data_IF_656171298141
#
_entry.id   IF_656171298141
#
_cell.length_a   1.000
_cell.length_b   1.000
_cell.length_c   1.000
_cell.angle_alpha   90.00
_cell.angle_beta   90.00
_cell.angle_gamma   90.00
#
_symmetry.space_group_name_H-M   'P 1'
#
loop_
_entity.id
_entity.type
_entity.pdbx_description
1 polymer ?
#
# COMPACT_ATOMS: atom_id res chain seq x y z
N UNK A 1 -8.92 14.53 21.11
CA UNK A 1 -9.66 13.72 19.90
C UNK A 1 -9.73 14.19 18.68
N UNK A 2 -9.15 13.25 17.94
CA UNK A 2 -8.91 13.40 15.92
C UNK A 2 -10.38 12.96 15.39
N UNK A 3 -10.49 14.41 14.96
CA UNK A 3 -11.96 14.01 14.12
C UNK A 3 -11.72 14.01 12.84
N UNK A 4 -12.75 13.17 12.34
CA UNK A 4 -12.05 13.29 10.33
C UNK A 4 -12.69 15.08 9.97
N UNK A 5 -11.36 15.56 9.36
CA UNK A 5 -11.63 16.86 9.41
C UNK A 5 -11.86 17.59 7.44
N UNK A 6 -12.81 17.84 7.14
CA UNK A 6 -12.86 18.36 6.15
C UNK A 6 -12.54 19.56 5.44
N UNK A 7 -11.95 20.21 4.69
CA UNK A 7 -11.21 21.08 4.04
C UNK A 7 -12.17 21.57 2.00
N UNK A 8 -12.79 22.71 2.42
CA UNK A 8 -13.05 23.15 0.51
C UNK A 8 -11.56 23.09 0.31
N UNK A 9 -11.14 23.09 -1.07
CA UNK A 9 -10.56 23.80 -1.72
C UNK A 9 -11.05 24.01 -3.27
N UNK A 10 -10.72 24.91 -4.07
CA UNK A 10 -10.80 24.89 -5.69
C UNK A 10 -9.27 24.56 -6.12
N UNK A 11 -10.20 23.10 -7.13
CA UNK A 11 -9.07 22.96 -8.01
C UNK A 11 -9.45 22.99 -9.80
N UNK A 12 -8.58 22.97 -10.78
CA UNK A 12 -8.85 23.48 -12.04
C UNK A 12 -8.81 21.79 -12.65
N UNK A 13 -9.86 21.75 -12.87
CA UNK A 13 -9.84 20.54 -13.92
C UNK A 13 -9.14 20.32 -14.96
N UNK A 14 -8.73 19.05 -15.12
CA UNK A 14 -7.35 18.77 -15.70
C UNK A 14 -7.67 18.42 -17.06
N UNK A 15 -8.86 18.03 -17.66
CA UNK A 15 -9.41 18.07 -18.76
C UNK A 15 -9.66 19.74 -19.61
N UNK A 16 -11.17 20.37 -18.71
CA UNK A 16 -11.66 21.44 -19.43
C UNK A 16 -10.72 23.10 -18.60
N UNK A 17 -9.82 22.82 -17.86
CA UNK A 17 -9.54 23.98 -17.22
C UNK A 17 -9.73 24.58 -15.81
N UNK A 18 -11.48 24.49 -15.98
CA UNK A 18 -12.53 25.29 -15.30
C UNK A 18 -12.36 24.71 -13.57
N UNK A 19 -12.42 26.08 -12.72
CA UNK A 19 -12.59 25.36 -11.62
C UNK A 19 -13.27 24.80 -10.65
N UNK A 20 -13.35 23.69 -9.85
CA UNK A 20 -14.12 23.45 -9.17
C UNK A 20 -14.34 23.16 -7.93
N UNK A 21 -14.87 23.09 -6.73
CA UNK A 21 -14.82 23.01 -5.41
C UNK A 21 -14.62 21.57 -5.38
N UNK A 22 -13.68 21.44 -4.41
CA UNK A 22 -13.64 19.87 -4.22
C UNK A 22 -13.32 19.78 -2.48
N UNK A 23 -14.00 18.95 -1.89
CA UNK A 23 -13.77 18.50 -0.19
C UNK A 23 -12.51 17.77 -0.31
N UNK A 24 -11.54 18.19 0.26
CA UNK A 24 -10.08 17.16 0.91
C UNK A 24 -10.67 16.63 2.18
N UNK A 25 -9.34 15.98 2.78
CA UNK A 25 -9.55 15.79 4.31
C UNK A 25 -8.15 15.90 4.84
N UNK A 26 -7.85 16.86 5.71
CA UNK A 26 -6.33 17.13 6.57
C UNK A 26 -6.07 15.56 7.19
N UNK A 27 -7.45 14.97 7.91
CA UNK A 27 -7.76 13.71 8.66
C UNK A 27 -8.80 12.52 8.27
N UNK A 28 -8.63 11.40 8.24
CA UNK A 28 -9.55 10.74 8.48
C UNK A 28 -9.10 9.59 9.62
N UNK A 29 -10.76 9.34 10.35
CA UNK A 29 -10.52 8.51 11.46
C UNK A 29 -11.43 8.10 10.93
N UNK A 30 -11.23 6.17 11.02
CA UNK A 30 -11.89 5.27 11.19
C UNK A 30 -12.76 4.67 11.90
N UNK A 31 -12.73 5.44 13.20
CA UNK A 31 -13.73 4.81 14.10
C UNK A 31 -15.04 5.73 14.79
N UNK A 32 -15.29 6.85 13.55
CA UNK A 32 -16.37 7.94 13.71
C UNK A 32 -16.36 7.74 12.22
N UNK A 33 -16.40 7.47 11.33
CA UNK A 33 -16.95 6.97 10.04
C UNK A 33 -16.76 5.41 9.50
N UNK A 34 -17.84 4.51 9.09
CA UNK A 34 -17.21 3.28 8.53
C UNK A 34 -17.50 3.78 7.46
N UNK A 35 -17.61 5.11 6.68
CA UNK A 35 -17.41 4.80 5.12
C UNK A 35 -16.29 5.29 4.46
N UNK A 36 -15.22 6.19 4.93
CA UNK A 36 -14.44 6.64 4.88
C UNK A 36 -13.09 6.11 4.80
N UNK A 37 -12.82 5.00 6.09
CA UNK A 37 -12.09 3.83 5.28
C UNK A 37 -12.25 2.88 3.89
N UNK A 38 -13.44 2.75 3.85
CA UNK A 38 -14.23 2.10 2.26
C UNK A 38 -13.94 2.83 1.06
N UNK A 39 -13.97 4.28 1.15
CA UNK A 39 -13.84 5.26 0.04
C UNK A 39 -12.35 5.61 -0.31
N UNK A 40 -11.54 5.09 1.06
CA UNK A 40 -10.32 5.30 1.04
C UNK A 40 -9.93 4.05 0.17
N UNK A 41 -10.18 2.74 0.52
CA UNK A 41 -9.68 1.60 -0.09
C UNK A 41 -10.24 1.37 -1.90
N UNK A 42 -11.44 2.07 -1.93
CA UNK A 42 -11.78 2.21 -3.25
C UNK A 42 -11.21 3.55 -4.41
N UNK A 43 -10.86 4.09 -3.40
CA UNK A 43 -10.25 5.47 -4.07
C UNK A 43 -11.26 6.42 -3.96
N UNK A 44 -12.27 6.51 -3.74
CA UNK A 44 -13.35 7.58 -3.78
C UNK A 44 -12.94 9.02 -3.48
N UNK A 45 -12.27 8.69 -1.91
CA UNK A 45 -12.17 9.54 -1.41
C UNK A 45 -11.39 10.65 -2.39
N UNK A 46 -10.40 10.26 -3.48
CA UNK A 46 -9.54 10.92 -3.84
C UNK A 46 -10.20 11.30 -5.27
N UNK A 47 -11.31 11.57 -5.54
CA UNK A 47 -11.82 11.55 -6.55
C UNK A 47 -12.55 12.90 -6.75
N UNK A 48 -12.30 13.65 -7.71
CA UNK A 48 -13.46 15.13 -8.11
C UNK A 48 -13.71 14.86 -9.50
N UNK A 49 -15.42 14.60 -9.59
CA UNK A 49 -15.81 14.73 -10.71
C UNK A 49 -16.33 16.01 -11.08
N UNK A 50 -15.64 16.88 -12.03
CA UNK A 50 -15.73 17.71 -12.67
C UNK A 50 -17.31 18.49 -13.00
N UNK A 51 -17.71 18.99 -12.78
CA UNK A 51 -19.35 19.39 -12.85
C UNK A 51 -19.76 19.83 -14.45
N UNK A 52 -18.40 20.64 -15.10
CA UNK A 52 -18.92 21.02 -16.39
C UNK A 52 -18.11 20.00 -17.29
N UNK A 53 -17.53 19.04 -17.64
CA UNK A 53 -17.12 18.13 -18.60
C UNK A 53 -17.35 16.71 -18.12
N UNK A 54 -17.67 16.34 -17.00
CA UNK A 54 -17.62 14.93 -16.45
C UNK A 54 -16.82 13.99 -16.23
N UNK A 55 -15.06 14.43 -16.13
CA UNK A 55 -14.20 13.82 -16.17
C UNK A 55 -14.02 14.07 -14.57
N UNK A 56 -13.51 12.44 -13.94
CA UNK A 56 -13.14 12.16 -12.66
C UNK A 56 -11.43 12.63 -12.58
N UNK A 57 -11.38 13.39 -12.27
CA UNK A 57 -9.79 13.88 -11.82
C UNK A 57 -9.49 13.20 -10.27
N UNK A 58 -7.86 12.39 -10.29
CA UNK A 58 -7.68 11.82 -9.03
C UNK A 58 -7.07 12.74 -8.25
N UNK A 59 -6.95 13.23 -6.87
CA UNK A 59 -6.04 13.83 -6.22
C UNK A 59 -5.39 13.76 -5.57
N UNK A 60 -4.35 14.53 -5.42
CA UNK A 60 -3.20 14.05 -4.45
C UNK A 60 -2.28 14.63 -3.86
N UNK A 61 -2.96 14.33 -2.43
CA UNK A 61 -3.34 15.81 -1.17
C UNK A 61 -2.39 14.61 0.13
N UNK A 62 -1.76 15.74 1.21
CA UNK A 62 -0.87 15.06 2.08
C UNK A 62 -3.02 14.63 3.30
N UNK A 63 -2.52 13.26 4.07
CA UNK A 63 -3.54 13.47 4.60
C UNK A 63 -3.13 12.58 5.94
N UNK A 64 -3.72 12.26 7.06
CA UNK A 64 -3.80 11.92 8.03
C UNK A 64 -5.01 10.77 8.11
N UNK A 65 -4.23 9.08 8.13
CA UNK A 65 -5.22 8.33 7.97
C UNK A 65 -4.97 7.79 9.69
N UNK A 66 -5.99 7.60 11.16
CA UNK A 66 -6.14 7.44 12.40
C UNK A 66 -7.14 6.23 12.58
N UNK A 67 -6.73 5.61 12.93
CA UNK A 67 -7.33 3.93 13.78
C UNK A 67 -7.25 4.19 15.17
N UNK A 68 -7.86 4.01 15.58
CA UNK A 68 -7.63 3.74 17.03
C UNK A 68 -7.97 1.88 17.34
N UNK A 69 -8.79 1.45 16.58
CA UNK A 69 -9.26 0.09 17.10
C UNK A 69 -7.94 -0.90 16.74
N UNK A 70 -7.21 -0.17 15.58
CA UNK A 70 -6.09 -1.08 15.38
C UNK A 70 -4.97 -0.36 16.32
N UNK A 71 -4.72 1.04 16.87
CA UNK A 71 -3.75 1.15 17.49
C UNK A 71 -2.91 2.03 16.07
N UNK A 72 -3.37 2.76 14.96
CA UNK A 72 -2.83 3.03 14.14
C UNK A 72 -3.01 4.59 13.52
N UNK A 73 -1.90 5.42 13.50
CA UNK A 73 -1.32 6.46 12.53
C UNK A 73 -0.74 6.49 11.31
N UNK A 74 -0.87 6.66 10.26
CA UNK A 74 -0.29 6.86 9.24
C UNK A 74 -0.42 8.06 8.18
N UNK A 75 0.57 8.62 8.19
CA UNK A 75 0.61 9.49 7.27
C UNK A 75 0.92 9.16 5.69
N UNK A 76 -0.06 10.23 4.92
CA UNK A 76 0.42 9.89 3.53
C UNK A 76 1.40 11.73 3.43
N UNK A 77 2.43 11.37 2.70
CA UNK A 77 2.91 12.37 2.72
C UNK A 77 3.80 12.46 1.11
N UNK A 78 3.71 13.17 0.50
CA UNK A 78 4.17 13.05 -1.13
C UNK A 78 5.67 14.02 -1.12
N UNK A 79 6.80 12.61 -0.79
CA UNK A 79 8.02 12.96 -1.21
C UNK A 79 8.38 14.36 -2.69
N UNK A 80 7.81 14.34 -3.25
CA UNK A 80 8.08 15.55 -4.31
C UNK A 80 8.01 16.77 -3.86
N UNK A 81 7.00 16.92 -2.96
CA UNK A 81 6.91 18.35 -2.00
C UNK A 81 8.27 19.51 -1.02
N UNK A 82 7.93 20.26 -1.68
CA UNK A 82 9.56 20.71 -1.24
C UNK A 82 9.16 21.01 0.86
N UNK A 83 8.32 20.61 1.30
CA UNK A 83 7.71 20.11 2.89
C UNK A 83 8.05 19.21 3.56
N UNK A 84 8.24 17.63 2.28
CA UNK A 84 8.18 16.78 2.74
C UNK A 84 9.46 16.57 4.20
N UNK A 85 10.55 17.00 3.47
CA UNK A 85 11.45 16.51 4.69
C UNK A 85 11.18 17.18 5.90
N UNK A 86 10.64 18.34 6.15
CA UNK A 86 10.44 18.96 7.21
C UNK A 86 9.47 18.57 7.84
N UNK A 87 8.48 18.02 7.69
CA UNK A 87 6.96 17.37 7.80
C UNK A 87 7.56 16.17 8.88
N UNK A 88 8.56 15.24 7.62
CA UNK A 88 9.33 13.82 8.41
C UNK A 88 9.83 14.21 9.49
N UNK A 89 10.62 15.00 9.68
CA UNK A 89 11.69 15.55 10.71
C UNK A 89 10.51 16.10 11.92
N UNK A 90 9.31 16.74 12.10
CA UNK A 90 8.48 17.03 12.91
C UNK A 90 8.31 15.85 13.35
N UNK A 91 7.45 14.57 12.88
CA UNK A 91 6.80 14.16 12.96
C UNK A 91 7.42 13.03 13.58
N UNK A 92 8.78 12.56 13.28
CA UNK A 92 9.57 12.12 14.19
C UNK A 92 10.00 12.19 15.66
N UNK A 93 9.80 13.74 15.90
CA UNK A 93 9.73 14.49 16.78
C UNK A 93 9.54 14.59 18.01
N UNK A 94 7.92 13.91 17.56
CA UNK A 94 6.98 13.59 18.11
C UNK A 94 7.09 12.48 19.22
N UNK A 95 6.46 12.62 20.07
CA UNK A 95 6.12 10.90 21.06
C UNK A 95 4.68 10.99 21.05
N UNK A 96 4.05 9.75 20.22
CA UNK A 96 2.60 9.56 19.64
C UNK A 96 2.04 8.14 20.87
N UNK A 97 2.35 8.16 21.95
CA UNK A 97 1.64 6.96 22.67
C UNK A 97 0.64 7.02 23.05
N UNK A 98 0.08 6.08 23.25
CA UNK A 98 0.45 4.84 23.45
C UNK A 98 -0.05 3.71 21.68
N UNK A 99 -0.06 4.30 20.46
CA UNK A 99 -0.15 4.05 19.27
C UNK A 99 1.15 2.73 19.28
N UNK A 100 0.53 1.47 18.11
CA UNK A 100 1.70 0.77 17.88
C UNK A 100 1.91 0.67 17.09
N UNK A 101 1.44 1.33 16.12
CA UNK A 101 1.60 1.72 14.27
C UNK A 101 1.57 2.87 13.95
N UNK A 102 2.72 3.20 14.04
CA UNK A 102 2.95 4.76 13.39
C UNK A 102 3.93 4.57 11.91
N UNK A 103 3.51 5.24 11.16
CA UNK A 103 3.87 5.10 9.49
C UNK A 103 3.98 6.30 9.12
N UNK A 104 4.68 6.60 7.93
CA UNK A 104 4.53 7.72 6.96
C UNK A 104 4.51 6.80 5.44
N UNK A 105 3.86 7.37 4.48
CA UNK A 105 3.93 6.59 3.25
C UNK A 105 3.82 7.57 2.12
N UNK A 106 3.84 7.40 1.16
CA UNK A 106 4.51 8.15 -0.28
C UNK A 106 3.38 8.58 -0.72
N UNK A 107 2.03 7.26 -1.08
CA UNK A 107 1.25 7.65 -1.72
C UNK A 107 -0.26 6.48 -1.24
N UNK A 108 -1.11 7.32 -2.04
CA UNK A 108 -2.58 6.22 -1.72
C UNK A 108 -2.50 4.88 -1.73
N UNK A 109 -1.89 4.22 -2.50
CA UNK A 109 -2.08 3.25 -2.66
C UNK A 109 -0.95 2.15 -1.43
N UNK A 110 0.10 2.84 -1.20
CA UNK A 110 0.39 2.69 -0.23
C UNK A 110 -0.43 2.58 1.43
N UNK A 111 -1.63 3.55 1.50
CA UNK A 111 -2.17 3.65 2.63
C UNK A 111 -2.71 2.28 2.54
N UNK A 112 -3.96 2.42 1.36
CA UNK A 112 -4.49 1.08 1.21
C UNK A 112 -3.82 -0.35 1.59
N UNK A 113 -2.81 -0.14 0.99
CA UNK A 113 -1.90 -1.42 1.32
C UNK A 113 -1.40 -1.40 3.02
N UNK A 114 -1.34 -0.38 3.52
CA UNK A 114 -1.20 -0.41 5.18
C UNK A 114 -2.76 -0.47 5.50
N UNK A 115 -3.69 -0.03 5.13
CA UNK A 115 -5.37 -0.56 6.09
C UNK A 115 -5.17 -1.66 5.28
N UNK A 116 -4.82 -2.32 4.54
CA UNK A 116 -5.41 -3.86 4.44
C UNK A 116 -4.70 -4.42 4.95
N UNK A 117 -3.29 -4.37 5.45
CA UNK A 117 -2.63 -4.96 6.98
C UNK A 117 -3.47 -4.80 7.79
N UNK A 118 -4.11 -3.64 8.38
CA UNK A 118 -4.64 -3.58 10.04
C UNK A 118 -5.64 -4.43 9.80
N UNK A 119 -6.73 -4.23 8.62
CA UNK A 119 -7.85 -4.80 9.06
C UNK A 119 -7.91 -6.73 8.31
N UNK A 120 -6.78 -7.00 7.88
CA UNK A 120 -6.23 -8.41 8.01
C UNK A 120 -5.49 -9.19 9.46
N UNK A 121 -5.86 -8.15 10.24
CA UNK A 121 -4.85 -8.13 11.33
C UNK A 121 -3.29 -8.73 11.37
N UNK A 122 -2.68 -7.79 9.97
CA UNK A 122 -1.34 -8.26 9.56
C UNK A 122 -0.22 -7.87 10.11
N UNK A 123 1.02 -7.83 10.38
CA UNK A 123 2.32 -6.87 11.01
C UNK A 123 2.79 -6.26 9.22
N UNK A 124 2.78 -5.15 9.25
CA UNK A 124 2.80 -4.36 7.76
C UNK A 124 4.28 -4.57 7.42
N UNK A 125 5.20 -4.92 8.54
CA UNK A 125 7.04 -4.92 8.09
C UNK A 125 6.57 -6.37 8.14
N UNK A 126 5.93 -7.57 8.34
CA UNK A 126 6.08 -8.99 8.22
C UNK A 126 5.77 -9.08 6.45
N UNK A 127 4.53 -8.16 6.45
CA UNK A 127 4.52 -8.67 4.60
C UNK A 127 5.01 -7.77 3.98
N UNK A 128 5.48 -6.53 4.31
CA UNK A 128 6.42 -5.90 3.29
C UNK A 128 7.69 -6.92 3.20
N UNK A 129 8.55 -7.48 3.97
CA UNK A 129 9.65 -8.76 3.74
C UNK A 129 8.84 -10.24 2.73
N UNK A 130 7.55 -10.73 3.45
CA UNK A 130 6.63 -11.49 2.13
C UNK A 130 6.69 -10.78 0.99
N UNK A 131 5.96 -9.73 0.57
CA UNK A 131 6.28 -9.49 -0.91
C UNK A 131 7.81 -9.46 -1.22
N UNK A 132 9.10 -9.08 -0.72
CA UNK A 132 9.76 -9.39 -1.21
C UNK A 132 10.57 -10.67 -1.35
N UNK A 133 10.07 -11.33 -0.34
CA UNK A 133 10.39 -13.22 -0.34
C UNK A 133 9.70 -13.52 -1.97
N UNK A 134 8.61 -13.06 -2.02
CA UNK A 134 7.77 -13.50 -2.99
C UNK A 134 8.28 -13.75 -4.54
N UNK A 135 8.59 -11.65 -4.69
CA UNK A 135 9.14 -11.78 -5.56
C UNK A 135 10.39 -12.23 -6.13
N UNK A 136 12.05 -12.40 -4.98
CA UNK A 136 12.66 -13.51 -5.54
C UNK A 136 12.54 -14.89 -5.83
N UNK A 137 11.71 -15.09 -5.21
CA UNK A 137 11.42 -16.42 -5.73
C UNK A 137 10.67 -16.18 -7.26
N UNK A 138 9.97 -15.74 -7.71
CA UNK A 138 9.40 -15.21 -9.08
C UNK A 138 10.47 -15.33 -9.64
N UNK A 139 11.72 -14.35 -9.54
CA UNK A 139 12.55 -14.03 -10.53
C UNK A 139 13.45 -14.48 -10.59
N UNK A 140 14.02 -15.90 -9.48
CA UNK A 140 14.59 -17.20 -9.75
C UNK A 140 13.72 -18.36 -10.75
N UNK A 141 12.52 -18.06 -10.72
CA UNK A 141 11.74 -19.28 -11.62
C UNK A 141 11.68 -18.34 -13.26
N UNK A 142 11.29 -17.05 -13.46
CA UNK A 142 11.21 -16.44 -14.15
C UNK A 142 12.60 -15.02 -14.32
N UNK A 143 13.39 -15.47 -14.67
CA UNK A 143 14.48 -14.71 -14.88
C UNK A 143 14.32 -13.45 -16.06
N UNK A 144 13.39 -13.49 -17.02
CA UNK A 144 12.84 -12.54 -18.16
C UNK A 144 11.59 -11.47 -17.27
N UNK A 145 11.61 -11.19 -16.19
CA UNK A 145 10.19 -10.93 -15.81
C UNK A 145 11.36 -9.41 -14.62
N UNK A 146 10.75 -8.23 -15.47
CA UNK A 146 11.36 -7.30 -15.11
C UNK A 146 10.52 -6.60 -14.14
N UNK A 147 10.48 -6.63 -13.10
CA UNK A 147 10.11 -6.44 -11.49
C UNK A 147 9.82 -4.77 -11.45
N UNK A 148 9.13 -4.55 -11.68
CA UNK A 148 8.59 -3.10 -11.01
C UNK A 148 8.02 -2.48 -9.89
N UNK A 149 7.04 -3.04 -9.57
CA UNK A 149 6.20 -3.17 -7.83
C UNK A 149 5.44 -4.26 -7.65
N UNK A 150 5.47 -4.22 -5.71
CA UNK A 150 4.74 -5.53 -5.47
C UNK A 150 3.49 -4.80 -4.43
N UNK A 151 2.48 -5.19 -4.17
CA UNK A 151 1.41 -4.73 -3.85
C UNK A 151 0.46 -5.69 -2.80
N UNK A 152 0.33 -5.63 -1.98
CA UNK A 152 -0.64 -6.50 -1.23
C UNK A 152 -2.09 -6.17 -0.91
N UNK A 153 -2.75 -6.78 -0.49
CA UNK A 153 -4.22 -6.84 -0.55
C UNK A 153 -4.88 -7.92 0.36
N UNK A 154 -5.71 -7.41 1.23
CA UNK A 154 -7.14 -8.57 1.43
C UNK A 154 -8.06 -8.44 1.31
N UNK A 155 -8.53 -9.35 0.55
CA UNK A 155 -10.41 -9.32 -0.05
C UNK A 155 -11.17 -10.60 0.53
N UNK A 156 -11.85 -10.62 1.14
CA UNK A 156 -12.84 -11.92 0.86
C UNK A 156 -12.18 -13.02 1.80
N UNK A 157 -11.22 -12.49 3.08
CA UNK A 157 -10.62 -13.48 3.36
C UNK A 157 -9.44 -13.92 2.44
N UNK A 158 -8.92 -13.71 1.22
CA UNK A 158 -8.12 -14.03 0.53
C UNK A 158 -6.89 -12.75 0.62
N UNK A 159 -6.04 -13.51 1.14
CA UNK A 159 -4.85 -12.79 0.92
C UNK A 159 -3.84 -12.57 -0.37
N UNK A 160 -3.49 -11.30 -0.72
CA UNK A 160 -2.73 -12.00 -2.42
C UNK A 160 -1.98 -10.66 -2.13
N UNK A 161 -0.55 -10.95 -2.76
CA UNK A 161 0.60 -10.28 -3.50
C UNK A 161 0.42 -10.29 -4.80
N UNK A 162 0.31 -9.12 -5.86
CA UNK A 162 -0.14 -8.71 -6.65
C UNK A 162 1.83 -8.44 -6.87
N UNK A 163 2.23 -8.41 -8.41
CA UNK A 163 3.55 -8.18 -8.83
C UNK A 163 3.65 -7.77 -10.48
N UNK A 164 4.00 -6.44 -10.40
CA UNK A 164 3.64 -5.75 -11.47
C UNK A 164 4.84 -5.54 -12.07
N UNK A 165 5.21 -5.98 -13.73
CA UNK A 165 6.34 -5.48 -14.92
C UNK A 165 6.37 -4.02 -14.97
N UNK A 166 7.02 -3.83 -15.82
CA UNK A 166 7.24 -2.42 -16.49
C UNK A 166 6.37 -1.94 -17.39
N UNK A 167 6.14 -3.23 -17.92
CA UNK A 167 4.59 -2.92 -18.73
C UNK A 167 3.50 -3.02 -18.45
N UNK A 168 3.27 -3.09 -16.69
CA UNK A 168 2.01 -2.96 -15.94
C UNK A 168 1.48 -3.99 -15.89
N UNK A 169 1.70 -5.32 -16.59
CA UNK A 169 1.19 -6.29 -16.73
C UNK A 169 1.32 -7.21 -15.11
N UNK A 170 0.50 -8.15 -14.73
CA UNK A 170 0.87 -8.57 -13.57
C UNK A 170 0.68 -10.24 -13.00
N UNK A 171 1.86 -10.79 -12.12
CA UNK A 171 1.18 -11.93 -11.36
C UNK A 171 0.45 -11.64 -10.20
N UNK A 172 0.16 -12.57 -9.30
CA UNK A 172 -0.07 -12.57 -8.37
C UNK A 172 0.50 -14.19 -7.77
N UNK A 173 0.76 -13.53 -5.88
CA UNK A 173 0.75 -15.13 -5.73
C UNK A 173 -0.48 -15.19 -4.14
N UNK A 174 -0.89 -15.77 -3.61
CA UNK A 174 -1.26 -16.13 -2.10
C UNK A 174 -0.14 -15.86 -1.24
N UNK A 175 -1.00 -15.14 -0.19
CA UNK A 175 0.21 -15.18 0.70
C UNK A 175 -0.37 -16.05 1.90
N UNK A 176 0.55 -17.29 2.39
CA UNK A 176 0.09 -18.24 3.10
C UNK A 176 0.45 -18.09 4.27
N UNK A 177 -0.67 -18.73 5.05
CA UNK A 177 0.04 -18.46 6.50
C UNK A 177 1.51 -19.02 7.25
N UNK A 178 1.84 -19.70 6.31
CA UNK A 178 2.96 -20.97 6.45
C UNK A 178 3.92 -19.76 5.94
N UNK A 179 4.08 -19.16 4.68
CA UNK A 179 5.17 -18.38 4.35
C UNK A 179 5.16 -16.93 5.28
N UNK A 180 4.03 -16.48 5.95
CA UNK A 180 3.55 -15.32 6.94
C UNK A 180 4.59 -15.50 8.14
N UNK A 181 4.43 -16.53 8.42
CA UNK A 181 5.04 -17.04 10.02
C UNK A 181 6.12 -17.50 10.25
N UNK A 182 6.77 -17.95 8.94
CA UNK A 182 8.25 -18.64 8.57
C UNK A 182 8.95 -17.08 8.63
N UNK A 183 8.44 -15.98 7.67
CA UNK A 183 8.94 -15.05 7.36
C UNK A 183 9.09 -14.08 8.87
N UNK A 184 8.06 -14.11 9.47
CA UNK A 184 8.03 -13.48 11.03
C UNK A 184 9.35 -13.95 12.34
N UNK A 185 8.72 -15.43 12.18
CA UNK A 185 9.86 -16.18 12.99
C UNK A 185 11.42 -15.68 12.52
N UNK A 186 11.69 -15.67 11.32
CA UNK A 186 13.05 -15.08 10.91
C UNK A 186 13.14 -13.72 11.40
N UNK A 187 12.36 -12.62 11.19
CA UNK A 187 12.49 -11.32 11.35
C UNK A 187 12.32 -10.91 12.97
N UNK A 188 11.64 -12.04 13.56
CA UNK A 188 11.42 -11.56 15.54
C UNK A 188 12.76 -12.08 15.86
N UNK A 189 13.56 -13.15 15.26
CA UNK A 189 14.44 -12.98 16.17
C UNK A 189 15.56 -12.50 15.51
N UNK A 190 15.73 -11.78 14.97
CA UNK A 190 17.05 -11.10 14.37
C UNK A 190 16.85 -9.61 15.11
N UNK A 191 18.26 -9.14 15.03
CA UNK A 191 18.36 -7.54 15.48
C UNK A 191 17.97 -6.73 15.16
N UNK A 192 17.40 -6.78 13.67
CA UNK A 192 15.94 -5.83 13.00
C UNK A 192 14.92 -5.72 13.35
N UNK A 193 14.30 -6.59 14.20
CA UNK A 193 13.30 -6.45 15.05
C UNK A 193 13.53 -5.75 16.09
N UNK A 194 14.71 -6.03 16.75
CA UNK A 194 14.91 -5.11 18.23
C UNK A 194 15.30 -3.86 17.98
N UNK A 195 15.90 -3.57 17.17
CA UNK A 195 16.72 -1.94 16.40
C UNK A 195 15.36 -1.52 16.16
N UNK A 196 14.33 -1.71 15.71
CA UNK A 196 13.25 -1.21 15.11
C UNK A 196 12.93 0.17 15.74
N UNK A 197 12.30 0.99 15.22
CA UNK A 197 12.17 2.18 15.34
C UNK A 197 10.99 2.76 14.74
N UNK A 198 9.41 2.29 15.51
CA UNK A 198 8.31 2.49 15.09
C UNK A 198 7.60 3.95 14.91
N UNK A 199 8.61 4.87 15.07
CA UNK A 199 8.44 6.95 15.30
C UNK A 199 8.07 7.06 14.37
N UNK A 200 6.79 6.77 13.37
CA UNK A 200 6.62 7.33 11.88
C UNK A 200 7.49 6.42 10.55
N UNK A 201 7.65 5.37 11.07
CA UNK A 201 8.53 4.24 9.80
C UNK A 201 8.18 4.52 8.70
N UNK A 202 9.20 4.59 7.93
CA UNK A 202 8.86 3.89 6.27
C UNK A 202 8.90 2.60 6.29
N UNK A 203 8.04 1.80 6.13
CA UNK A 203 7.91 0.79 6.06
C UNK A 203 7.28 -0.26 4.82
N UNK A 204 7.99 0.12 3.93
CA UNK A 204 7.83 0.17 2.10
C UNK A 204 9.10 -0.91 1.94
N UNK A 205 8.69 -1.73 0.39
CA UNK A 205 9.36 -2.52 -0.40
C UNK A 205 11.01 -2.26 -0.03
N UNK A 206 12.04 -1.38 -0.32
CA UNK A 206 13.08 -1.20 -0.12
C UNK A 206 13.33 -1.09 1.12
N UNK A 207 12.69 -0.61 2.38
CA UNK A 207 13.26 -1.36 3.77
C UNK A 207 13.26 -3.21 3.88
N UNK A 208 12.06 -3.40 3.68
CA UNK A 208 12.31 -5.03 3.60
C UNK A 208 13.27 -5.93 2.44
N UNK A 209 13.62 -4.92 1.49
CA UNK A 209 14.59 -6.01 0.75
C UNK A 209 16.19 -5.73 1.81
N UNK A 210 15.98 -4.16 2.24
CA UNK A 210 17.16 -3.78 3.05
C UNK A 210 17.84 -4.75 4.14
N UNK A 211 16.55 -5.70 4.59
CA UNK A 211 16.37 -6.40 5.72
C UNK A 211 16.18 -7.91 5.39
N UNK A 212 15.84 -8.13 4.32
CA UNK A 212 15.46 -9.47 4.00
C UNK A 212 16.58 -10.39 3.47
N UNK A 213 17.43 -9.96 2.43
CA UNK A 213 18.24 -10.23 1.81
C UNK A 213 19.03 -10.45 3.00
N UNK A 214 19.66 -9.64 3.69
CA UNK A 214 21.22 -10.65 4.40
C UNK A 214 20.09 -11.41 5.52
N UNK A 215 19.25 -11.41 6.08
CA UNK A 215 18.55 -12.88 7.06
C UNK A 215 18.83 -14.32 6.14
N UNK A 216 18.20 -13.70 5.01
CA UNK A 216 17.81 -15.16 4.24
C UNK A 216 19.25 -15.80 3.63
N UNK A 217 20.62 -14.57 3.32
CA UNK A 217 22.12 -14.99 3.03
C UNK A 217 22.71 -15.52 4.79
N UNK A 218 22.04 -15.42 5.81
CA UNK A 218 22.76 -15.91 7.43
C UNK A 218 21.96 -16.97 7.42
N UNK A 219 20.81 -17.37 6.93
CA UNK A 219 20.13 -18.69 7.23
C UNK A 219 20.24 -19.79 6.47
N UNK A 220 20.41 -19.16 5.26
CA UNK A 220 21.08 -20.29 4.28
C UNK A 220 22.74 -20.86 4.80
N UNK A 221 23.33 -20.16 5.39
CA UNK A 221 24.82 -20.14 5.87
C UNK A 221 24.26 -21.42 7.30
N UNK A 222 23.30 -20.85 7.52
CA UNK A 222 22.68 -22.25 8.96
C UNK A 222 22.38 -23.23 8.91
N UNK A 223 21.23 -22.86 8.11
CA UNK A 223 20.35 -24.42 7.28
C UNK A 223 20.72 -25.07 5.71
N UNK A 224 20.85 -26.40 5.73
CA UNK A 224 20.13 -27.02 4.97
C UNK A 224 18.44 -27.16 5.52
N UNK A 225 18.01 -25.81 5.25
CA UNK A 225 16.47 -25.18 5.27
C UNK A 225 15.49 -26.84 4.99
N UNK A 226 14.84 -27.09 6.01
CA UNK A 226 13.22 -27.68 5.89
C UNK A 226 12.89 -26.58 4.54
N UNK A 227 12.22 -27.66 3.51
CA UNK A 227 11.85 -26.60 2.12
C UNK A 227 10.51 -25.73 2.95
N UNK A 228 10.54 -24.38 2.98
CA UNK A 228 9.29 -23.73 2.55
C UNK A 228 8.73 -24.00 1.17
N UNK A 229 7.10 -24.86 1.33
CA UNK A 229 6.44 -24.21 0.32
C UNK A 229 7.15 -23.01 -0.49
N UNK A 230 6.92 -23.19 -2.01
CA UNK A 230 7.94 -21.51 -2.62
C UNK A 230 5.93 -21.38 -3.14
N UNK A 231 6.21 -19.62 -2.55
CA UNK A 231 4.59 -19.28 -2.68
C UNK A 231 4.23 -19.93 -4.65
N UNK A 232 3.50 -20.50 -5.07
CA UNK A 232 2.85 -20.67 -6.27
C UNK A 232 1.79 -19.17 -6.66
N UNK A 233 2.91 -18.76 -8.17
CA UNK A 233 2.49 -17.59 -8.45
C UNK A 233 1.96 -18.16 -10.03
N UNK A 234 0.60 -17.56 -9.56
CA UNK A 234 -0.23 -17.31 -10.88
C UNK A 234 -0.22 -16.08 -11.75
N UNK A 235 -0.13 -16.50 -13.33
CA UNK A 235 -0.59 -15.48 -13.80
C UNK A 235 -1.99 -15.74 -14.07
N UNK A 236 -2.82 -14.42 -13.64
CA UNK A 236 -4.27 -13.79 -13.76
C UNK A 236 -4.45 -13.99 -15.29
N UNK A 237 -5.36 -15.20 -15.96
CA UNK A 237 -5.55 -14.52 -16.86
C UNK A 237 -6.56 -13.60 -17.46
N UNK A 238 -6.80 -12.78 -17.94
CA UNK A 238 -7.22 -11.40 -18.34
C UNK A 238 -8.79 -11.67 -19.10
N UNK A 239 -9.28 -13.03 -18.41
CA UNK A 239 -10.56 -13.88 -18.56
C UNK A 239 -11.21 -12.96 -17.46
N UNK A 240 -12.57 -12.17 -18.04
CA UNK A 240 -12.61 -11.55 -16.85
C UNK A 240 -14.27 -11.89 -16.54
N UNK A 241 -13.74 -12.35 -14.84
CA UNK A 241 -14.56 -12.51 -14.08
C UNK A 241 -14.64 -12.00 -12.54
N UNK A 242 -13.45 -11.15 -12.86
CA UNK A 242 -13.27 -10.06 -11.59
C UNK A 242 -13.02 -8.86 -12.19
N UNK A 243 -12.97 -7.84 -10.94
CA UNK A 243 -13.00 -6.62 -11.64
C UNK A 243 -11.46 -6.09 -12.03
N UNK A 244 -11.25 -5.48 -12.95
CA UNK A 244 -10.15 -5.36 -13.56
C UNK A 244 -9.66 -3.53 -12.55
N UNK A 245 -8.33 -4.28 -12.01
CA UNK A 245 -7.23 -2.86 -12.01
C UNK A 245 -6.64 -2.07 -12.76
N UNK A 246 -6.74 -0.85 -12.60
CA UNK A 246 -6.02 -0.06 -13.37
C UNK A 246 -4.51 -0.15 -12.86
N UNK A 247 -3.64 -0.23 -14.07
CA UNK A 247 -2.10 0.11 -13.65
C UNK A 247 -1.45 1.04 -13.49
N UNK A 248 -2.37 2.23 -13.55
CA UNK A 248 -1.77 3.39 -13.30
C UNK A 248 -2.25 4.04 -12.06
N UNK A 249 -3.45 3.71 -11.62
CA UNK A 249 -4.05 4.59 -10.41
C UNK A 249 -4.73 3.23 -9.35
N UNK A 250 -4.45 2.16 -9.42
CA UNK A 250 -4.80 0.80 -8.74
C UNK A 250 -5.97 1.20 -8.58
N UNK A 251 -7.00 2.00 -9.05
CA UNK A 251 -8.72 1.89 -9.23
C UNK A 251 -9.44 0.25 -9.80
N UNK A 252 -10.04 0.00 -9.01
CA UNK A 252 -11.28 -0.98 -9.95
C UNK A 252 -11.74 -0.74 -11.00
N UNK A 253 -11.82 -1.54 -11.95
CA UNK A 253 -12.75 -0.85 -13.11
C UNK A 253 -13.39 -1.74 -13.55
N UNK A 254 -14.26 -1.75 -14.49
CA UNK A 254 -15.36 -2.39 -14.72
C UNK A 254 -14.79 -3.65 -15.95
N UNK A 255 -15.35 -4.76 -16.02
CA UNK A 255 -14.71 -5.86 -16.35
C UNK A 255 -14.26 -4.66 -18.47
N UNK A 256 -15.01 -4.69 -18.90
CA UNK A 256 -16.18 -3.80 -20.15
C UNK A 256 -15.38 -2.42 -20.25
N UNK A 257 -14.32 -2.01 -19.56
CA UNK A 257 -13.53 -0.62 -19.99
C UNK A 257 -12.67 -0.40 -20.72
N UNK A 258 -12.65 0.23 -22.20
CA UNK A 258 -11.37 0.06 -22.80
C UNK A 258 -10.45 1.13 -22.29
N UNK A 259 -10.71 2.23 -21.12
CA UNK A 259 -9.94 2.57 -20.32
C UNK A 259 -10.34 2.91 -18.68
N UNK A 260 -9.00 3.74 -17.87
CA UNK A 260 -9.53 3.86 -17.13
C UNK A 260 -10.58 5.23 -16.75
N UNK A 261 -11.36 5.38 -16.14
CA UNK A 261 -12.25 6.24 -15.99
C UNK A 261 -11.50 7.06 -14.63
N UNK A 262 -10.78 6.65 -13.68
CA UNK A 262 -10.34 7.74 -12.89
C UNK A 262 -8.79 8.65 -13.52
N UNK A 263 -7.82 7.69 -13.98
CA UNK A 263 -7.08 8.60 -14.42
C UNK A 263 -6.42 8.46 -16.09
N UNK A 264 -8.01 8.19 -17.08
CA UNK A 264 -7.94 8.42 -18.28
C UNK A 264 -6.97 7.33 -18.92
N UNK A 265 -6.16 6.39 -17.96
CA UNK A 265 -5.07 5.75 -18.85
C UNK A 265 -5.99 4.23 -20.09
N UNK A 266 -5.56 4.21 -20.79
CA UNK A 266 -6.11 3.35 -21.79
C UNK A 266 -5.59 1.66 -21.52
#
# INVERSE_FOLDING_TARGET
KIMSIPKKMTVNCSKCGKPLSVTVFESVNSDYSDTLPMQIMSGDLFNAECPHCKFVSHLEYDILYHDMRHGAMIWVLHKNTPEYATKLAELRSTNMLPYKTLRVVEDMNALKEKVSCLESGRDDRIVELCKVFTVYNLLAQKPDFVFRNAFYTAISGKEIIYIYDEDGDFLCSDLSDKTYDYIKDLYLKSDYATKFNNNYAIVDYAWAEEILIPLMESEAKRLSAPAVEEPEVKKIDSTPTGRLICPKCKSALPSDSEFCQKCGTK
#
